data_IF_793904635245
#
_entry.id   IF_793904635245
#
_cell.length_a   1.000
_cell.length_b   1.000
_cell.length_c   1.000
_cell.angle_alpha   90.00
_cell.angle_beta   90.00
_cell.angle_gamma   90.00
#
_symmetry.space_group_name_H-M   'P 1'
#
loop_
_entity.id
_entity.type
_entity.pdbx_description
1 polymer ?
#
# COMPACT_ATOMS: atom_id res chain seq x y z
N UNK A 1 1.98 -10.00 -4.30
CA UNK A 1 2.08 -8.27 -5.10
C UNK A 1 1.73 -7.15 -3.86
N UNK A 2 1.31 -7.26 -3.11
CA UNK A 2 1.23 -6.29 -2.22
C UNK A 2 2.66 -6.24 -1.21
N UNK A 3 2.48 -7.04 -0.45
CA UNK A 3 4.13 -7.32 0.38
C UNK A 3 4.96 -6.78 -0.40
N UNK A 4 5.52 -6.92 -1.16
CA UNK A 4 6.30 -5.98 -2.39
C UNK A 4 6.10 -4.51 -2.26
N UNK A 5 5.14 -4.07 -2.59
CA UNK A 5 4.51 -2.92 -2.86
C UNK A 5 4.78 -2.19 -1.46
N UNK A 6 4.29 -2.46 -0.25
CA UNK A 6 4.55 -2.18 1.07
C UNK A 6 5.60 -1.34 1.68
N UNK A 7 7.03 -1.95 1.51
CA UNK A 7 7.90 -1.00 1.54
C UNK A 7 7.99 0.48 1.09
N UNK A 8 7.43 0.76 -0.06
CA UNK A 8 7.63 1.75 -0.80
C UNK A 8 6.51 2.79 -0.41
N UNK A 9 5.41 2.37 0.33
CA UNK A 9 4.64 2.99 1.11
C UNK A 9 4.59 3.49 2.63
N UNK A 10 6.04 3.55 3.23
CA UNK A 10 6.29 3.61 4.52
C UNK A 10 6.87 4.68 5.00
N UNK A 11 6.58 6.14 3.97
CA UNK A 11 6.48 7.40 4.21
C UNK A 11 5.14 7.96 4.61
N UNK A 12 3.64 6.90 4.27
CA UNK A 12 2.65 7.44 3.86
C UNK A 12 2.09 7.07 4.99
N UNK A 13 1.08 8.25 5.66
CA UNK A 13 0.32 7.78 6.79
C UNK A 13 0.15 5.42 6.78
N UNK A 14 0.34 5.24 7.96
CA UNK A 14 0.17 3.73 7.23
C UNK A 14 -1.51 3.61 8.33
N UNK A 15 -1.92 2.25 7.96
CA UNK A 15 -3.46 2.29 8.50
C UNK A 15 -3.24 2.47 10.42
N UNK A 16 -4.46 3.38 10.73
CA UNK A 16 -4.79 3.60 12.19
C UNK A 16 -4.82 1.92 12.92
N UNK A 17 -5.21 0.90 12.15
CA UNK A 17 -5.50 0.16 12.82
C UNK A 17 -4.93 -1.16 11.95
N UNK A 18 -3.98 -2.39 12.57
CA UNK A 18 -3.61 -3.71 12.09
C UNK A 18 -5.72 -4.72 12.52
N UNK A 19 -6.15 -3.95 13.29
CA UNK A 19 -7.68 -4.78 13.47
C UNK A 19 -8.24 -4.55 12.48
N UNK A 20 -8.61 -5.68 11.52
CA UNK A 20 -9.18 -6.17 10.47
C UNK A 20 -10.51 -5.38 10.45
N UNK A 21 -10.85 -4.61 9.55
CA UNK A 21 -12.53 -3.96 9.63
C UNK A 21 -13.57 -5.15 9.42
N UNK A 22 -14.64 -5.19 9.90
CA UNK A 22 -15.73 -5.36 9.52
C UNK A 22 -15.81 -6.56 8.23
N UNK A 23 -15.35 -7.72 7.89
CA UNK A 23 -15.37 -7.75 6.05
C UNK A 23 -17.20 -7.94 5.98
N UNK A 24 -17.64 -6.87 4.93
CA UNK A 24 -18.85 -7.25 4.19
C UNK A 24 -19.28 -8.35 3.27
N UNK A 25 -20.08 -8.96 3.81
CA UNK A 25 -20.71 -10.16 3.40
C UNK A 25 -20.23 -10.36 1.42
N UNK A 26 -20.42 -9.30 1.06
CA UNK A 26 -20.15 -8.81 -0.75
C UNK A 26 -18.88 -9.19 -1.19
N UNK A 27 -17.28 -9.01 0.04
CA UNK A 27 -16.33 -8.69 -0.22
C UNK A 27 -15.82 -9.88 -1.09
N UNK A 28 -15.61 -9.54 -1.77
CA UNK A 28 -14.31 -10.47 -3.27
C UNK A 28 -13.95 -11.50 -2.04
N UNK A 29 -13.36 -11.59 -0.75
CA UNK A 29 -12.86 -12.52 0.34
C UNK A 29 -14.11 -13.70 0.40
N UNK A 30 -15.34 -13.02 0.20
CA UNK A 30 -16.26 -13.82 1.08
C UNK A 30 -16.47 -14.90 -0.29
N UNK A 31 -16.86 -13.99 -1.48
CA UNK A 31 -16.95 -14.51 -2.25
C UNK A 31 -16.42 -15.52 -3.25
N UNK A 32 -15.01 -15.24 -3.18
CA UNK A 32 -14.12 -16.60 -3.58
C UNK A 32 -12.95 -16.59 -2.81
N UNK A 33 -13.10 -16.94 -1.63
CA UNK A 33 -12.46 -17.59 -0.21
C UNK A 33 -11.13 -18.32 -1.11
N UNK A 34 -11.13 -19.31 -2.22
CA UNK A 34 -9.87 -20.06 -2.55
C UNK A 34 -8.82 -18.79 -3.03
N UNK A 35 -9.63 -18.17 -3.85
CA UNK A 35 -8.62 -17.05 -4.12
C UNK A 35 -7.79 -16.56 -3.16
N UNK A 36 -7.80 -16.33 -2.10
CA UNK A 36 -7.39 -15.89 -0.66
C UNK A 36 -6.46 -16.71 -0.21
N UNK A 37 -6.48 -18.13 -0.53
CA UNK A 37 -5.89 -18.94 0.19
C UNK A 37 -6.53 -19.41 1.57
N UNK A 38 -8.02 -19.67 1.27
CA UNK A 38 -9.39 -20.35 2.45
C UNK A 38 -8.94 -21.78 1.84
N UNK A 39 -9.25 -22.50 2.87
CA UNK A 39 -9.55 -23.70 2.86
C UNK A 39 -11.41 -24.11 3.56
N UNK A 40 -11.59 -23.16 3.84
CA UNK A 40 -13.32 -23.07 3.89
C UNK A 40 -13.66 -21.83 3.85
N UNK A 41 -15.14 -21.51 4.00
CA UNK A 41 -15.86 -20.11 4.18
C UNK A 41 -15.74 -19.74 5.27
N UNK A 42 -15.61 -18.49 5.18
CA UNK A 42 -15.59 -17.63 6.53
C UNK A 42 -17.36 -17.98 7.40
N UNK A 43 -16.83 -18.36 8.53
CA UNK A 43 -17.66 -18.17 9.94
C UNK A 43 -18.24 -16.96 10.33
N UNK A 44 -19.58 -16.74 10.58
CA UNK A 44 -19.89 -15.75 11.76
C UNK A 44 -19.36 -15.26 13.01
N UNK A 45 -19.27 -14.05 13.67
CA UNK A 45 -17.92 -13.86 14.70
C UNK A 45 -19.63 -14.49 15.95
N UNK A 46 -18.57 -15.30 16.73
CA UNK A 46 -19.21 -16.02 18.00
C UNK A 46 -20.31 -14.51 18.96
N UNK A 47 -19.89 -13.44 19.07
CA UNK A 47 -20.94 -12.23 19.43
C UNK A 47 -22.29 -12.38 18.86
N UNK A 48 -22.08 -12.79 17.81
CA UNK A 48 -23.76 -12.88 17.16
C UNK A 48 -24.55 -13.89 18.04
N UNK A 49 -23.96 -14.88 18.51
CA UNK A 49 -24.97 -16.10 19.43
C UNK A 49 -25.15 -15.07 20.94
N UNK A 50 -24.91 -14.06 21.37
CA UNK A 50 -25.09 -13.15 22.21
C UNK A 50 -26.69 -12.84 21.92
N UNK A 51 -26.91 -12.12 20.24
CA UNK A 51 -28.18 -11.62 19.61
C UNK A 51 -28.90 -12.23 19.14
N UNK A 52 -28.78 -14.02 18.76
CA UNK A 52 -29.77 -14.60 18.47
C UNK A 52 -29.52 -16.33 18.98
N UNK A 53 -30.29 -16.55 19.76
CA UNK A 53 -30.87 -17.54 20.49
C UNK A 53 -30.62 -18.93 19.39
N UNK A 54 -30.24 -19.80 19.40
CA UNK A 54 -30.55 -21.40 18.95
C UNK A 54 -32.18 -21.37 18.33
N UNK A 55 -32.68 -21.22 18.79
CA UNK A 55 -34.07 -21.54 18.89
C UNK A 55 -34.36 -20.65 17.78
N UNK A 56 -34.54 -19.39 18.08
CA UNK A 56 -35.29 -18.29 17.12
C UNK A 56 -34.03 -18.67 15.56
N UNK A 57 -33.24 -18.60 15.78
CA UNK A 57 -32.58 -18.51 14.27
C UNK A 57 -33.22 -20.24 13.40
N UNK A 58 -33.10 -21.19 14.18
CA UNK A 58 -33.94 -22.40 13.86
C UNK A 58 -35.60 -22.09 13.58
N UNK A 59 -36.49 -21.57 14.33
CA UNK A 59 -37.48 -20.99 13.94
C UNK A 59 -37.57 -20.06 12.76
N UNK A 60 -36.87 -19.32 12.65
CA UNK A 60 -37.16 -18.19 11.37
C UNK A 60 -35.99 -18.88 10.19
N UNK A 61 -35.37 -20.08 10.27
CA UNK A 61 -34.85 -20.34 9.48
C UNK A 61 -33.39 -19.39 8.95
N UNK A 62 -32.92 -18.75 10.01
CA UNK A 62 -31.86 -17.86 9.36
C UNK A 62 -30.21 -18.52 9.91
N UNK A 63 -30.06 -18.43 8.60
CA UNK A 63 -28.26 -18.49 8.59
C UNK A 63 -27.40 -17.51 8.73
N UNK A 64 -26.65 -17.32 9.86
CA UNK A 64 -26.02 -16.11 10.80
C UNK A 64 -24.95 -15.85 9.65
N UNK A 65 -24.34 -17.37 8.92
CA UNK A 65 -22.70 -16.98 7.84
C UNK A 65 -23.65 -16.43 6.49
N UNK A 66 -24.94 -15.98 6.40
CA UNK A 66 -25.42 -15.61 5.03
C UNK A 66 -26.03 -13.82 5.26
N UNK A 67 -25.85 -13.54 6.75
CA UNK A 67 -26.40 -12.25 6.86
C UNK A 67 -25.92 -11.49 8.19
N UNK A 68 -24.56 -12.12 8.59
CA UNK A 68 -23.91 -11.25 9.71
C UNK A 68 -22.36 -10.76 9.09
N UNK A 69 -21.72 -9.70 9.37
CA UNK A 69 -20.70 -8.98 8.80
C UNK A 69 -19.68 -10.50 9.64
N UNK A 70 -18.33 -10.86 8.87
CA UNK A 70 -17.57 -11.17 9.53
C UNK A 70 -16.52 -10.40 10.60
N UNK A 71 -16.27 -10.78 12.09
CA UNK A 71 -15.05 -9.62 12.40
C UNK A 71 -14.18 -10.76 12.14
N UNK A 72 -13.01 -10.38 12.37
CA UNK A 72 -11.82 -10.87 11.74
C UNK A 72 -10.76 -11.44 12.79
N UNK A 73 -11.01 -12.47 13.22
CA UNK A 73 -10.31 -13.57 14.30
C UNK A 73 -9.72 -14.64 13.29
N UNK A 74 -8.35 -14.24 13.80
CA UNK A 74 -7.26 -15.66 13.04
C UNK A 74 -8.18 -16.84 13.29
N UNK A 75 -8.34 -17.33 14.15
CA UNK A 75 -9.30 -17.94 14.72
C UNK A 75 -10.40 -18.57 14.21
N UNK A 76 -11.15 -17.35 12.86
CA UNK A 76 -12.06 -17.28 12.18
C UNK A 76 -11.56 -17.87 10.68
N UNK A 77 -10.65 -17.73 10.65
CA UNK A 77 -10.69 -17.32 8.84
C UNK A 77 -9.57 -19.22 9.14
N UNK A 78 -10.10 -20.21 8.09
CA UNK A 78 -9.06 -21.29 7.46
C UNK A 78 -8.18 -20.86 6.50
N UNK A 79 -7.00 -19.87 6.51
CA UNK A 79 -5.96 -20.15 6.04
C UNK A 79 -5.21 -21.26 6.13
N UNK A 80 -5.10 -21.56 4.73
CA UNK A 80 -4.40 -22.66 4.59
C UNK A 80 -2.41 -22.61 5.06
N UNK A 81 -1.96 -23.48 4.56
CA UNK A 81 -0.25 -23.26 5.28
C UNK A 81 0.75 -22.63 4.74
N UNK A 82 0.32 -22.02 3.20
CA UNK A 82 1.03 -21.35 2.33
C UNK A 82 0.62 -19.77 2.21
N UNK A 83 -0.64 -19.65 3.48
CA UNK A 83 -1.11 -17.96 3.42
C UNK A 83 -1.14 -17.39 4.47
N UNK A 84 -1.31 -18.71 5.71
CA UNK A 84 -0.78 -17.52 6.92
C UNK A 84 0.04 -16.96 6.98
N UNK A 85 1.61 -17.68 6.64
CA UNK A 85 2.56 -16.61 7.25
C UNK A 85 3.18 -15.49 6.58
N UNK A 86 2.01 -15.06 4.93
CA UNK A 86 2.16 -13.92 4.59
C UNK A 86 1.41 -13.17 5.14
N UNK A 87 0.15 -13.33 5.70
CA UNK A 87 -0.36 -12.49 6.55
C UNK A 87 -0.12 -11.54 7.76
N UNK A 88 0.51 -12.72 8.40
CA UNK A 88 1.56 -12.58 9.57
C UNK A 88 2.60 -11.87 9.02
N UNK A 89 3.33 -12.04 7.60
CA UNK A 89 4.22 -11.38 7.50
C UNK A 89 3.48 -9.44 7.01
N UNK A 90 2.94 -9.63 6.66
CA UNK A 90 2.36 -8.08 6.34
C UNK A 90 1.33 -7.34 7.85
N UNK A 91 1.17 -7.96 8.75
CA UNK A 91 0.85 -7.54 9.91
C UNK A 91 2.11 -7.18 10.86
N UNK A 92 3.38 -7.50 10.15
CA UNK A 92 4.52 -7.20 10.96
C UNK A 92 4.89 -6.18 10.07
N UNK A 93 4.89 -6.39 9.23
CA UNK A 93 5.42 -5.11 7.96
C UNK A 93 4.52 -3.74 8.19
N UNK A 94 2.63 -3.98 8.44
CA UNK A 94 2.19 -2.95 8.88
C UNK A 94 2.44 -2.13 10.30
N UNK A 95 2.87 -3.04 11.13
CA UNK A 95 3.48 -2.62 12.95
C UNK A 95 4.93 -1.70 13.01
N UNK A 96 5.64 -2.82 11.91
CA UNK A 96 7.00 -1.30 11.78
C UNK A 96 6.85 -0.15 10.64
N UNK A 97 6.21 -0.15 10.37
CA UNK A 97 5.51 0.78 9.71
C UNK A 97 5.14 1.82 10.54
N UNK A 98 3.48 1.79 11.27
CA UNK A 98 3.41 2.31 12.08
C UNK A 98 4.35 2.49 12.99
N UNK A 99 5.55 1.94 13.71
CA UNK A 99 6.62 1.93 14.70
C UNK A 99 7.49 3.86 13.95
N UNK A 100 7.71 3.29 12.51
CA UNK A 100 8.43 4.18 11.58
C UNK A 100 8.01 5.50 11.55
N UNK A 101 6.74 5.63 11.59
CA UNK A 101 5.45 7.27 10.98
C UNK A 101 5.44 7.59 12.43
N UNK A 102 5.45 6.92 13.51
CA UNK A 102 5.17 7.83 14.92
C UNK A 102 6.37 8.28 15.61
N UNK A 103 7.40 7.73 14.91
CA UNK A 103 9.00 8.11 15.28
C UNK A 103 8.98 9.29 14.37
N UNK A 104 8.90 9.78 13.75
CA UNK A 104 8.94 10.80 12.63
C UNK A 104 10.45 10.10 12.00
N UNK A 105 10.95 8.67 12.08
CA UNK A 105 12.07 8.13 11.02
C UNK A 105 11.73 8.54 9.79
N UNK A 106 10.72 7.99 9.46
CA UNK A 106 10.34 7.06 7.72
C UNK A 106 9.80 8.26 6.93
N UNK A 107 10.83 8.88 5.95
CA UNK A 107 10.43 9.61 4.67
C UNK A 107 11.54 9.52 3.20
N UNK A 108 10.59 9.96 2.50
CA UNK A 108 10.55 9.52 0.88
C UNK A 108 10.77 11.06 0.52
N UNK A 109 11.89 11.74 0.45
CA UNK A 109 11.23 13.01 -0.29
C UNK A 109 12.45 13.56 -1.13
N UNK A 110 12.34 14.36 -2.11
CA UNK A 110 12.93 15.08 -3.01
C UNK A 110 13.33 16.63 -3.18
N UNK A 111 14.43 17.03 -3.37
CA UNK A 111 14.77 18.35 -3.79
C UNK A 111 15.67 18.63 -5.34
N UNK A 112 14.53 19.23 -5.81
CA UNK A 112 15.33 20.10 -7.30
C UNK A 112 16.73 20.54 -7.22
N UNK A 113 17.53 20.44 -7.78
CA UNK A 113 18.75 21.77 -8.15
C UNK A 113 19.15 21.56 -9.82
N UNK A 114 20.28 22.10 -9.63
CA UNK A 114 20.51 22.61 -11.07
C UNK A 114 20.80 21.57 -12.47
N UNK A 115 21.12 20.18 -11.22
CA UNK A 115 21.62 19.43 -12.46
C UNK A 115 20.52 18.15 -12.47
N UNK A 116 19.68 18.34 -11.81
CA UNK A 116 18.38 17.30 -11.35
C UNK A 116 17.40 17.34 -10.29
N UNK A 117 17.49 16.21 -9.67
CA UNK A 117 16.69 15.44 -8.75
C UNK A 117 17.60 14.79 -7.53
N UNK A 118 17.62 15.07 -6.29
CA UNK A 118 18.35 14.42 -5.53
C UNK A 118 16.95 13.88 -4.37
N UNK A 119 16.82 12.44 -4.21
CA UNK A 119 16.33 11.75 -3.47
C UNK A 119 16.61 11.37 -1.69
N UNK A 120 16.10 11.99 -0.93
CA UNK A 120 16.17 11.11 0.06
C UNK A 120 15.36 10.01 1.03
N UNK A 121 15.59 9.06 1.15
CA UNK A 121 15.26 7.72 1.76
C UNK A 121 15.53 7.62 2.99
N UNK A 122 14.91 7.79 4.00
CA UNK A 122 14.92 6.91 5.50
C UNK A 122 13.54 5.93 5.84
N UNK A 123 13.02 5.26 4.72
CA UNK A 123 11.95 4.48 5.18
C UNK A 123 12.29 3.02 5.57
N UNK A 124 13.64 2.74 5.47
CA UNK A 124 14.23 1.63 6.59
C UNK A 124 15.07 1.26 7.07
N UNK A 125 16.09 2.72 7.15
CA UNK A 125 16.97 2.71 7.96
C UNK A 125 17.14 4.10 8.62
N UNK A 126 17.66 4.87 9.40
CA UNK A 126 17.82 5.46 10.40
C UNK A 126 19.23 6.32 9.84
N UNK A 127 20.27 6.33 8.48
CA UNK A 127 21.21 6.65 8.18
C UNK A 127 19.78 6.72 6.65
N UNK A 128 19.68 7.95 5.74
CA UNK A 128 18.96 8.33 4.47
C UNK A 128 20.10 7.70 3.48
N UNK A 129 19.69 7.00 2.66
CA UNK A 129 19.86 6.68 1.51
C UNK A 129 19.81 7.98 0.48
N UNK A 130 21.22 9.04 -0.05
CA UNK A 130 20.79 10.04 -1.15
C UNK A 130 20.79 9.09 -2.89
N UNK A 131 19.71 9.43 -3.33
CA UNK A 131 19.97 8.92 -4.39
C UNK A 131 20.32 10.14 -5.19
N UNK A 132 21.00 10.60 -6.39
CA UNK A 132 21.27 12.16 -7.44
C UNK A 132 20.49 11.40 -8.55
N UNK A 133 19.65 11.61 -9.27
CA UNK A 133 19.25 12.06 -10.72
C UNK A 133 19.18 13.44 -11.66
N UNK A 134 19.59 12.52 -12.65
CA UNK A 134 19.91 14.13 -13.70
C UNK A 134 18.29 14.54 -14.35
N UNK A 135 18.70 15.73 -15.03
CA UNK A 135 17.92 16.57 -15.36
C UNK A 135 16.49 15.79 -15.91
N UNK A 136 16.28 14.64 -16.20
CA UNK A 136 14.89 13.71 -17.70
C UNK A 136 14.32 13.41 -15.75
N UNK A 137 15.25 13.06 -14.85
CA UNK A 137 14.07 12.62 -13.60
C UNK A 137 13.60 13.87 -13.05
N UNK A 138 14.03 14.65 -12.84
CA UNK A 138 13.53 16.12 -13.03
C UNK A 138 12.27 16.27 -13.98
N UNK A 139 12.53 15.95 -14.49
CA UNK A 139 11.12 16.29 -15.71
C UNK A 139 10.03 15.22 -15.56
N UNK A 140 10.32 13.73 -15.36
CA UNK A 140 9.51 12.46 -15.18
C UNK A 140 8.81 12.92 -13.49
N UNK A 141 9.18 13.72 -12.47
CA UNK A 141 9.02 13.60 -11.26
C UNK A 141 7.59 14.68 -11.60
N UNK A 142 7.53 16.20 -12.12
CA UNK A 142 7.36 17.30 -12.48
C UNK A 142 5.58 16.84 -13.54
N UNK A 143 5.95 15.44 -14.71
CA UNK A 143 5.01 14.99 -15.57
C UNK A 143 3.80 14.05 -14.28
N UNK A 144 4.64 13.33 -13.33
CA UNK A 144 4.26 12.43 -12.75
C UNK A 144 3.08 13.02 -11.45
N UNK A 145 3.83 14.04 -10.70
CA UNK A 145 3.77 14.52 -9.49
C UNK A 145 2.46 15.04 -9.41
N UNK A 146 1.66 14.11 -8.30
CA UNK A 146 0.11 14.67 -8.10
C UNK A 146 -0.71 13.48 -8.64
N UNK A 147 -0.07 12.61 -9.82
CA UNK A 147 -1.17 12.04 -10.29
C UNK A 147 -0.46 10.35 -11.02
N UNK A 148 -1.69 9.47 -11.32
CA UNK A 148 -1.10 8.42 -11.69
C UNK A 148 -1.20 8.92 -13.42
N UNK A 149 0.06 7.94 -13.77
CA UNK A 149 0.34 7.84 -15.87
C UNK A 149 0.46 7.01 -16.09
N UNK A 150 -0.04 6.92 -17.61
CA UNK A 150 0.17 5.10 -18.47
C UNK A 150 1.17 6.03 -19.01
N UNK A 151 1.87 4.60 -19.65
CA UNK A 151 2.99 4.79 -20.15
C UNK A 151 3.06 5.19 -21.56
N UNK A 152 1.95 5.11 -22.63
CA UNK A 152 1.63 5.66 -23.70
C UNK A 152 1.82 7.75 -23.50
N UNK A 153 1.37 8.42 -22.68
CA UNK A 153 1.25 9.09 -21.98
C UNK A 153 2.56 9.72 -21.38
N UNK A 154 3.16 8.81 -20.59
CA UNK A 154 4.30 9.76 -20.06
C UNK A 154 5.73 9.81 -21.24
N UNK A 155 5.48 8.49 -22.24
CA UNK A 155 6.51 8.41 -23.05
C UNK A 155 6.30 9.29 -24.20
N UNK A 156 5.24 10.01 -24.78
CA UNK A 156 4.86 11.14 -25.54
C UNK A 156 5.12 12.56 -24.79
N UNK A 157 4.81 12.42 -23.94
CA UNK A 157 5.58 13.84 -22.80
C UNK A 157 7.04 14.07 -22.87
N UNK A 158 7.26 13.11 -22.77
CA UNK A 158 9.12 13.03 -22.50
C UNK A 158 9.48 13.09 -23.78
N UNK A 159 9.45 12.39 -25.13
CA UNK A 159 9.65 12.14 -26.55
C UNK A 159 9.06 14.05 -26.76
N UNK A 160 8.52 15.02 -26.74
CA UNK A 160 8.03 16.30 -26.81
C UNK A 160 9.39 16.91 -25.90
N UNK A 161 9.81 16.62 -25.39
CA UNK A 161 11.15 17.55 -24.62
C UNK A 161 12.25 16.84 -24.98
N UNK A 162 12.48 15.89 -25.90
CA UNK A 162 13.50 15.24 -26.77
C UNK A 162 14.16 14.17 -26.33
N UNK A 163 13.51 13.45 -25.07
CA UNK A 163 13.94 12.40 -24.31
C UNK A 163 13.40 11.16 -25.37
N UNK A 164 14.26 10.21 -25.59
CA UNK A 164 14.08 8.86 -26.04
C UNK A 164 13.24 8.05 -25.28
N UNK A 165 12.56 7.21 -26.27
CA UNK A 165 11.81 6.45 -25.58
C UNK A 165 13.03 5.15 -24.50
N UNK A 166 14.41 4.84 -25.23
CA UNK A 166 14.81 3.97 -24.84
C UNK A 166 15.52 4.74 -23.60
N UNK A 167 15.69 5.76 -23.18
CA UNK A 167 16.24 6.48 -22.11
C UNK A 167 15.28 7.17 -21.35
N UNK A 168 14.16 6.80 -21.80
CA UNK A 168 12.86 7.28 -20.61
C UNK A 168 12.80 5.24 -19.55
N UNK A 169 12.62 4.53 -20.32
CA UNK A 169 12.52 3.25 -20.21
C UNK A 169 13.56 3.15 -19.06
N UNK A 170 14.69 3.06 -19.23
CA UNK A 170 16.25 2.91 -18.55
C UNK A 170 15.85 3.67 -16.97
N UNK A 171 15.60 4.96 -17.35
CA UNK A 171 15.57 5.58 -16.30
C UNK A 171 14.07 5.29 -15.10
N UNK A 172 13.09 5.27 -15.86
CA UNK A 172 11.94 4.23 -14.96
C UNK A 172 12.56 3.18 -14.18
N UNK A 173 13.16 2.38 -14.96
CA UNK A 173 13.49 0.66 -14.31
C UNK A 173 14.48 1.09 -13.01
N UNK A 174 15.54 2.24 -13.28
CA UNK A 174 16.15 2.71 -11.85
C UNK A 174 15.53 3.40 -10.63
N UNK A 175 14.16 3.86 -11.29
CA UNK A 175 13.41 4.96 -10.19
C UNK A 175 12.33 4.03 -9.59
N UNK A 176 12.02 2.64 -10.27
CA UNK A 176 11.34 1.60 -9.84
C UNK A 176 12.30 0.78 -8.65
N UNK A 177 13.30 0.15 -9.16
CA UNK A 177 14.58 -0.34 -8.05
C UNK A 177 14.46 0.16 -7.09
N UNK A 178 14.80 1.93 -7.01
CA UNK A 178 14.72 2.82 -5.80
C UNK A 178 13.63 2.89 -4.97
N UNK A 179 12.28 2.28 -5.74
CA UNK A 179 11.08 2.28 -4.93
C UNK A 179 10.63 4.14 -5.02
N UNK A 180 11.09 4.98 -6.15
CA UNK A 180 10.67 6.37 -5.86
C UNK A 180 9.33 6.14 -6.56
N UNK A 181 9.25 5.49 -7.96
CA UNK A 181 8.16 5.12 -8.62
C UNK A 181 7.56 3.88 -8.40
N UNK A 182 6.23 3.64 -7.66
CA UNK A 182 5.45 2.16 -8.43
C UNK A 182 5.32 2.07 -9.75
N UNK A 183 5.08 0.78 -10.10
CA UNK A 183 4.68 0.17 -11.66
C UNK A 183 3.52 -0.59 -11.25
N UNK A 184 2.51 -0.55 -11.55
CA UNK A 184 1.85 -1.85 -12.12
C UNK A 184 0.79 -2.15 -13.54
N UNK A 185 1.48 -3.09 -14.00
CA UNK A 185 1.02 -2.86 -15.33
C UNK A 185 1.85 -1.42 -16.24
N UNK A 186 0.69 -0.53 -17.20
CA UNK A 186 1.37 -0.07 -17.50
C UNK A 186 0.84 1.36 -17.19
N UNK A 187 0.65 2.00 -16.19
CA UNK A 187 0.61 2.72 -14.93
C UNK A 187 1.75 3.17 -13.47
N UNK A 188 1.80 4.14 -14.21
CA UNK A 188 3.36 4.53 -13.35
C UNK A 188 3.17 5.53 -12.20
N UNK A 189 3.48 5.52 -11.12
CA UNK A 189 3.00 6.71 -9.81
C UNK A 189 4.39 7.18 -9.49
N UNK A 190 4.46 8.33 -8.81
CA UNK A 190 5.52 8.94 -8.36
C UNK A 190 5.68 8.98 -7.01
N UNK A 191 6.13 8.53 -5.67
CA UNK A 191 5.67 8.33 -4.69
C UNK A 191 6.73 9.47 -3.91
N UNK A 192 7.84 10.30 -4.11
CA UNK A 192 8.30 10.86 -3.36
C UNK A 192 7.94 12.35 -2.92
N UNK A 193 7.95 12.91 -1.80
CA UNK A 193 7.33 14.46 -1.63
C UNK A 193 8.10 15.06 -1.72
N UNK A 194 7.96 16.46 -2.02
CA UNK A 194 8.98 17.83 -1.96
C UNK A 194 9.52 17.72 -0.66
N UNK A 195 11.10 18.03 -0.32
CA UNK A 195 11.16 18.25 1.32
C UNK A 195 10.50 19.07 2.36
N UNK A 196 9.99 20.37 1.45
CA UNK A 196 8.90 20.98 2.56
C UNK A 196 7.90 20.45 2.66
N UNK A 197 7.01 19.69 2.36
CA UNK A 197 5.89 18.53 2.37
C UNK A 197 5.95 17.97 4.25
N UNK A 198 7.27 17.56 4.25
CA UNK A 198 7.73 16.99 5.85
C UNK A 198 7.58 18.39 6.87
N UNK A 199 8.09 19.11 6.26
CA UNK A 199 7.93 20.23 7.02
C UNK A 199 6.94 21.38 8.03
N UNK A 200 5.56 21.01 6.79
CA UNK A 200 4.74 21.74 7.22
C UNK A 200 3.70 20.94 7.09
N UNK A 201 4.12 19.45 6.85
CA UNK A 201 2.53 19.02 7.23
C UNK A 201 2.16 17.90 8.43
N UNK A 202 3.47 17.29 9.06
CA UNK A 202 3.99 16.37 10.03
C UNK A 202 3.06 16.84 11.03
N UNK A 203 2.62 17.54 11.52
CA UNK A 203 2.13 18.75 12.27
C UNK A 203 0.92 18.36 12.94
N UNK A 204 -0.01 18.45 11.52
CA UNK A 204 -1.28 18.14 11.23
C UNK A 204 -1.42 16.63 12.03
N UNK A 205 -0.53 15.66 11.78
CA UNK A 205 -0.93 14.55 11.96
C UNK A 205 -0.74 13.92 13.53
N UNK A 206 -0.31 14.44 14.44
CA UNK A 206 -0.09 14.71 15.79
C UNK A 206 -0.58 15.25 16.83
N UNK A 207 -1.99 16.07 16.26
CA UNK A 207 -3.03 17.06 17.09
C UNK A 207 -3.83 16.41 16.80
#
# INVERSE_FOLDING_TARGET
MLTALLPSLYHFIPPATITLAQLVRYSDLVEKPEKYGMEAPLKYHWRYNLLFSNAFLQMNGICLENICYYYDDVNVRPFNAKTMPIYDIFGHQILHWQARFFSRKARLSYKENNGGISIYDSRHHDDPAVYEFGKEAKLLCKTMFGKICCEKELFAAMLERGIHKQKVHTLLNKLCESRVVIQEGDKYLWVAFPEGFYKDNLAWFFN
#
